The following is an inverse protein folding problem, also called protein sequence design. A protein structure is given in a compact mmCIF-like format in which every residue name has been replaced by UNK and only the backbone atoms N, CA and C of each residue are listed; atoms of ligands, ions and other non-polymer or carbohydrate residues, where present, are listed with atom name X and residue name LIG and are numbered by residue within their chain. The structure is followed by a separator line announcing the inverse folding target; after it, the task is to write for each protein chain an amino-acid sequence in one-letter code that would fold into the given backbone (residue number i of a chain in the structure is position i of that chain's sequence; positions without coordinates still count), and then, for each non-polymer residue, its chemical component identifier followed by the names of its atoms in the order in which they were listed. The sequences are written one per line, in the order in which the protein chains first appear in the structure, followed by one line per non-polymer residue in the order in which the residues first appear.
data_IF_623296456986
#
_entry.id   IF_623296456986
#
_cell.length_a   1.000
_cell.length_b   1.000
_cell.length_c   1.000
_cell.angle_alpha   90.00
_cell.angle_beta   90.00
_cell.angle_gamma   90.00
#
_symmetry.space_group_name_H-M   'P 1'
#
loop_
_entity.id
_entity.type
_entity.pdbx_description
1 polymer ?
#
# COMPACT_ATOMS: atom_id res chain seq x y z
N UNK A 1 -42.67 4.15 14.63
CA UNK A 1 -41.44 3.98 13.95
C UNK A 1 -40.56 3.24 14.56
N UNK A 2 -39.98 1.97 14.31
CA UNK A 2 -39.51 1.00 15.06
C UNK A 2 -37.95 2.03 14.84
N UNK A 3 -37.36 2.24 15.93
CA UNK A 3 -35.47 2.55 15.11
C UNK A 3 -35.10 1.29 15.52
N UNK A 4 -34.85 0.61 14.39
CA UNK A 4 -33.82 -0.23 14.31
C UNK A 4 -32.20 -0.23 14.95
N UNK A 5 -31.95 -0.46 16.24
CA UNK A 5 -30.73 -0.15 16.65
C UNK A 5 -29.76 -0.91 15.75
N UNK A 6 -29.47 0.47 15.05
CA UNK A 6 -28.06 0.34 14.33
C UNK A 6 -26.91 -0.44 15.08
N UNK A 7 -26.21 -1.69 14.83
CA UNK A 7 -25.16 -1.48 16.00
C UNK A 7 -24.08 -0.78 15.48
N UNK A 8 -23.06 -0.15 16.08
CA UNK A 8 -22.37 0.61 16.18
C UNK A 8 -21.06 0.23 16.10
N UNK A 9 -20.04 0.06 15.18
CA UNK A 9 -18.74 -0.33 15.95
C UNK A 9 -18.08 0.55 16.59
N UNK A 10 -17.31 -0.79 17.64
CA UNK A 10 -16.83 -0.73 19.10
C UNK A 10 -16.14 0.65 18.33
N UNK A 11 -16.09 1.63 19.62
CA UNK A 11 -15.23 2.73 20.09
C UNK A 11 -15.33 3.96 18.97
N UNK A 12 -16.34 3.97 18.14
CA UNK A 12 -16.97 4.96 17.19
C UNK A 12 -17.60 5.75 18.13
N UNK A 13 -16.88 6.99 18.96
CA UNK A 13 -17.91 8.02 19.50
C UNK A 13 -17.51 9.61 18.46
N UNK A 14 -18.41 10.45 19.27
CA UNK A 14 -18.66 11.44 18.72
C UNK A 14 -16.87 12.12 18.77
N UNK A 15 -16.29 12.48 20.22
CA UNK A 15 -14.94 12.80 20.43
C UNK A 15 -14.20 12.13 18.87
N UNK A 16 -14.21 10.62 19.18
CA UNK A 16 -13.27 10.13 18.42
C UNK A 16 -13.37 9.94 17.08
N UNK A 17 -14.50 10.53 16.39
CA UNK A 17 -14.68 11.48 15.11
C UNK A 17 -14.36 12.60 14.51
N UNK A 18 -14.78 13.53 15.84
CA UNK A 18 -13.81 14.41 15.93
C UNK A 18 -12.53 14.61 15.96
N UNK A 19 -11.85 13.64 16.16
CA UNK A 19 -10.08 13.49 16.45
C UNK A 19 -9.96 12.68 15.46
N UNK A 20 -10.77 12.18 14.88
CA UNK A 20 -9.89 11.03 13.39
C UNK A 20 -9.95 12.19 12.09
N UNK A 21 -11.05 12.98 12.18
CA UNK A 21 -11.29 14.36 11.28
C UNK A 21 -9.46 15.23 11.45
N UNK A 22 -9.26 15.66 12.88
CA UNK A 22 -7.82 16.17 13.33
C UNK A 22 -6.58 15.41 12.62
N UNK A 23 -6.84 13.90 12.79
CA UNK A 23 -5.86 13.38 12.21
C UNK A 23 -5.45 12.73 10.80
N UNK A 24 -6.81 12.99 9.86
CA UNK A 24 -6.97 13.64 8.30
C UNK A 24 -6.35 14.76 8.38
N UNK A 25 -6.39 15.52 8.77
CA UNK A 25 -6.13 16.81 8.53
C UNK A 25 -4.71 17.01 8.39
N UNK A 26 -4.08 16.48 9.61
CA UNK A 26 -2.69 16.69 9.85
C UNK A 26 -1.94 15.69 8.51
N UNK A 27 -2.76 14.47 8.23
CA UNK A 27 -2.11 13.75 7.66
C UNK A 27 -2.06 14.12 5.97
N UNK A 28 -2.78 14.85 5.94
CA UNK A 28 -3.32 15.77 4.28
C UNK A 28 -1.81 16.27 4.11
N UNK A 29 -1.78 17.21 5.24
CA UNK A 29 -0.45 18.27 5.03
C UNK A 29 0.86 17.62 5.29
N UNK A 30 1.54 16.60 5.96
CA UNK A 30 2.51 15.61 5.87
C UNK A 30 2.64 15.11 4.61
N UNK A 31 1.58 14.62 3.82
CA UNK A 31 1.61 13.75 3.18
C UNK A 31 1.74 14.37 1.23
N UNK A 32 1.07 15.28 1.65
CA UNK A 32 1.07 16.43 0.16
C UNK A 32 3.00 17.60 1.01
N UNK A 33 3.20 18.05 2.04
CA UNK A 33 4.29 18.50 2.05
C UNK A 33 5.53 17.26 1.61
N UNK A 34 5.42 16.00 1.77
CA UNK A 34 6.59 15.18 1.41
C UNK A 34 6.66 14.88 -0.19
N UNK A 35 4.93 14.84 -0.69
CA UNK A 35 4.61 14.69 -2.40
C UNK A 35 5.60 16.19 -2.61
N UNK A 36 5.23 17.48 -2.39
CA UNK A 36 5.72 18.38 -2.76
C UNK A 36 7.38 18.11 -2.40
N UNK A 37 7.77 17.77 -1.65
CA UNK A 37 9.40 18.07 -1.44
C UNK A 37 9.91 16.71 -2.53
N UNK A 38 9.60 15.77 -2.46
CA UNK A 38 9.99 14.74 -3.70
C UNK A 38 10.35 15.47 -4.87
N UNK A 39 9.10 15.96 -5.63
CA UNK A 39 8.81 16.35 -7.18
C UNK A 39 9.66 17.48 -7.23
N UNK A 40 10.14 18.26 -5.76
CA UNK A 40 10.95 19.49 -6.02
C UNK A 40 13.01 19.47 -5.83
N UNK A 41 12.48 17.80 -5.36
CA UNK A 41 14.40 17.61 -4.69
C UNK A 41 14.73 16.35 -5.74
N UNK A 42 13.34 15.73 -6.20
CA UNK A 42 14.29 14.37 -7.49
C UNK A 42 14.99 14.55 -8.75
N UNK A 43 15.61 14.04 -8.90
CA UNK A 43 16.32 13.92 -9.90
C UNK A 43 15.74 13.28 -11.63
N UNK A 44 16.43 13.06 -12.68
CA UNK A 44 15.94 12.24 -13.77
C UNK A 44 15.84 11.10 -13.73
N UNK A 45 16.42 10.30 -12.59
CA UNK A 45 16.43 8.90 -12.22
C UNK A 45 15.59 7.79 -13.12
N UNK A 46 15.42 6.98 -13.51
CA UNK A 46 14.21 6.03 -14.37
C UNK A 46 14.74 4.84 -14.47
N UNK A 47 13.55 3.90 -14.44
CA UNK A 47 13.76 2.69 -14.68
C UNK A 47 13.10 2.29 -15.48
N UNK A 48 13.35 1.49 -16.65
CA UNK A 48 13.02 1.07 -17.60
C UNK A 48 12.32 0.05 -17.76
N UNK A 49 10.84 0.17 -18.39
CA UNK A 49 9.85 -1.00 -18.54
C UNK A 49 9.91 -1.60 -19.94
N UNK A 50 9.79 -3.05 -20.18
CA UNK A 50 10.28 -4.01 -20.89
C UNK A 50 9.35 -4.45 -21.05
N UNK A 51 9.07 -4.93 -22.58
CA UNK A 51 8.30 -5.99 -23.21
C UNK A 51 9.18 -6.97 -23.65
N UNK A 52 8.89 -8.75 -23.12
CA UNK A 52 9.80 -9.70 -23.66
C UNK A 52 9.15 -10.70 -24.04
N UNK A 53 9.00 -11.03 -25.83
CA UNK A 53 8.01 -11.64 -26.07
C UNK A 53 9.38 -13.17 -27.10
N UNK A 54 8.86 -14.81 -27.19
CA UNK A 54 9.48 -15.51 -27.81
C UNK A 54 9.89 -14.78 -29.12
N UNK A 55 11.09 -14.84 -29.57
CA UNK A 55 12.13 -14.81 -31.10
C UNK A 55 11.89 -15.80 -31.78
N UNK A 56 11.20 -16.91 -31.75
CA UNK A 56 10.58 -17.96 -32.37
C UNK A 56 9.92 -18.84 -31.80
N UNK A 57 9.46 -20.31 -32.56
CA UNK A 57 8.84 -21.26 -31.55
C UNK A 57 9.07 -21.74 -30.16
N UNK A 58 8.18 -21.87 -29.48
CA UNK A 58 8.14 -22.27 -28.43
C UNK A 58 9.36 -23.36 -27.98
N UNK A 59 9.80 -23.05 -27.22
CA UNK A 59 11.33 -24.09 -26.77
C UNK A 59 12.43 -24.22 -27.41
N UNK A 60 12.37 -23.25 -28.54
CA UNK A 60 14.00 -23.36 -29.58
C UNK A 60 14.60 -22.20 -29.82
N UNK A 61 13.99 -20.64 -29.75
CA UNK A 61 14.58 -19.42 -28.98
C UNK A 61 14.44 -18.98 -27.76
N UNK A 62 15.43 -18.00 -27.66
CA UNK A 62 15.42 -17.54 -26.46
C UNK A 62 14.21 -15.75 -26.40
N UNK A 63 14.37 -15.32 -25.76
CA UNK A 63 13.23 -14.18 -25.47
C UNK A 63 13.89 -12.78 -26.10
N UNK A 64 13.40 -12.23 -26.75
CA UNK A 64 13.56 -10.59 -27.44
C UNK A 64 13.26 -9.31 -26.21
N UNK A 65 14.16 -9.08 -26.25
CA UNK A 65 13.42 -7.81 -24.85
C UNK A 65 14.40 -6.76 -25.39
N UNK A 66 12.96 -5.56 -25.40
CA UNK A 66 13.00 -4.14 -25.56
C UNK A 66 12.36 -3.27 -25.05
N UNK A 67 12.97 -2.21 -24.84
CA UNK A 67 12.80 -0.98 -23.60
C UNK A 67 11.23 -0.41 -24.59
N UNK A 68 10.06 -0.42 -23.82
CA UNK A 68 8.66 0.25 -24.26
C UNK A 68 9.03 1.71 -23.82
N UNK A 69 9.37 1.93 -22.83
CA UNK A 69 9.61 3.17 -22.20
C UNK A 69 9.95 3.37 -20.55
N UNK A 70 10.14 4.40 -19.54
CA UNK A 70 11.16 4.89 -18.70
C UNK A 70 10.15 5.44 -17.71
N UNK A 71 10.03 4.97 -16.54
CA UNK A 71 9.37 5.20 -15.39
C UNK A 71 10.25 6.33 -14.29
N UNK A 72 9.89 7.73 -14.69
CA UNK A 72 10.73 8.52 -13.27
C UNK A 72 10.61 8.20 -11.67
N UNK A 73 11.14 8.03 -10.54
CA UNK A 73 11.06 7.22 -9.85
C UNK A 73 10.21 8.32 -8.85
N UNK A 74 11.07 9.45 -8.86
CA UNK A 74 10.37 10.60 -8.36
C UNK A 74 9.06 10.67 -8.54
N UNK A 75 8.41 10.57 -9.47
CA UNK A 75 7.48 10.71 -9.96
C UNK A 75 6.46 10.17 -9.58
N UNK A 76 6.77 8.19 -9.48
CA UNK A 76 5.89 7.23 -8.96
C UNK A 76 5.90 7.82 -7.22
N UNK A 77 6.82 8.03 -6.81
CA UNK A 77 7.07 8.60 -4.77
C UNK A 77 6.05 9.83 -4.91
N UNK A 78 6.09 10.82 -5.41
CA UNK A 78 5.37 12.22 -5.76
C UNK A 78 4.12 11.35 -5.62
N UNK A 79 3.27 10.28 -6.48
CA UNK A 79 2.53 10.11 -6.60
C UNK A 79 1.55 9.43 -5.71
N UNK A 80 2.40 8.46 -5.05
CA UNK A 80 1.76 7.46 -3.70
C UNK A 80 1.36 8.16 -2.80
N UNK A 81 2.30 9.73 -2.70
CA UNK A 81 2.07 10.41 -1.48
C UNK A 81 1.17 11.49 -1.74
N UNK A 82 1.01 11.90 -3.02
CA UNK A 82 -0.31 12.80 -3.25
C UNK A 82 -1.92 11.85 -3.02
N UNK A 83 -1.86 10.53 -3.52
CA UNK A 83 -2.80 9.92 -3.20
C UNK A 83 -3.14 9.63 -1.93
N UNK A 84 -2.58 9.43 -1.17
CA UNK A 84 -2.69 9.19 0.58
C UNK A 84 -3.32 10.48 0.76
N UNK A 85 -2.40 11.98 0.23
CA UNK A 85 -3.03 13.11 0.90
C UNK A 85 -4.21 13.82 0.43
N UNK A 86 -4.86 12.99 -0.92
CA UNK A 86 -5.78 13.30 -1.12
C UNK A 86 -7.41 12.37 -0.30
N UNK A 87 -6.61 10.95 -0.41
CA UNK A 87 -7.68 10.43 0.56
C UNK A 87 -7.84 11.03 2.23
N UNK A 88 -7.22 11.66 2.90
CA UNK A 88 -7.16 12.47 4.11
C UNK A 88 -8.02 13.40 3.69
N UNK A 89 -7.30 14.28 2.66
CA UNK A 89 -8.09 15.12 2.55
C UNK A 89 -9.73 15.71 2.23
N UNK A 90 -10.15 14.37 1.36
CA UNK A 90 -11.30 13.91 0.97
C UNK A 90 -12.32 13.69 2.48
N UNK A 91 -11.59 12.93 2.70
CA UNK A 91 -12.08 11.79 4.36
C UNK A 91 -12.14 13.24 5.68
N UNK A 92 -11.55 14.18 5.58
CA UNK A 92 -11.63 15.09 6.33
C UNK A 92 -12.52 16.38 6.07
N UNK A 93 -13.16 16.49 4.97
CA UNK A 93 -13.59 17.38 4.22
C UNK A 93 -14.76 17.24 3.48
N UNK A 94 -14.98 16.77 1.95
CA UNK A 94 -15.88 16.79 1.27
C UNK A 94 -17.13 15.78 1.43
N UNK A 95 -15.87 14.16 2.08
CA UNK A 95 -16.51 13.00 2.10
C UNK A 95 -16.77 12.44 3.07
N UNK A 96 -16.57 13.67 4.14
CA UNK A 96 -16.50 13.35 5.89
C UNK A 96 -17.30 12.40 6.35
N UNK A 97 -19.12 13.48 5.80
CA UNK A 97 -19.98 12.37 6.59
C UNK A 97 -20.15 10.88 6.10
N UNK A 98 -19.70 10.58 4.73
CA UNK A 98 -19.88 9.26 4.31
C UNK A 98 -18.85 8.29 4.83
N UNK A 99 -17.54 9.05 5.30
CA UNK A 99 -16.03 8.35 5.85
C UNK A 99 -17.02 8.45 7.08
N UNK A 100 -17.19 8.98 8.02
CA UNK A 100 -17.80 8.82 9.34
C UNK A 100 -19.19 7.62 9.49
N UNK A 101 -19.98 7.58 8.63
CA UNK A 101 -21.12 6.89 8.64
C UNK A 101 -20.60 5.52 8.32
N UNK A 102 -19.57 5.03 7.37
CA UNK A 102 -19.15 3.85 7.06
C UNK A 102 -18.03 3.60 8.35
N UNK A 103 -17.15 4.36 8.66
CA UNK A 103 -16.88 3.64 10.14
C UNK A 103 -17.94 3.48 11.52
N UNK A 104 -18.98 3.86 11.57
CA UNK A 104 -19.93 3.44 12.37
C UNK A 104 -20.53 1.92 11.70
N UNK A 105 -20.39 1.86 10.65
CA UNK A 105 -20.33 0.38 10.19
C UNK A 105 -19.39 -0.46 10.15
N UNK A 106 -18.35 0.10 10.76
CA UNK A 106 -17.31 -0.62 10.64
C UNK A 106 -16.54 -1.34 9.49
N UNK A 107 -16.54 -0.04 8.47
CA UNK A 107 -16.10 -0.45 7.14
C UNK A 107 -14.90 1.01 6.84
N UNK A 108 -14.16 1.13 6.11
CA UNK A 108 -13.29 2.07 5.76
C UNK A 108 -13.15 2.11 4.18
N UNK A 109 -14.01 2.07 3.02
CA UNK A 109 -14.01 2.46 1.57
C UNK A 109 -12.88 3.07 1.13
N UNK A 110 -12.76 4.22 1.99
CA UNK A 110 -12.12 5.61 1.08
C UNK A 110 -9.88 4.77 1.55
N UNK A 111 -9.92 4.08 2.52
CA UNK A 111 -8.36 3.51 2.76
C UNK A 111 -8.69 2.10 1.86
N UNK A 112 -9.11 1.61 1.17
CA UNK A 112 -9.23 0.55 0.45
C UNK A 112 -8.72 0.62 -0.97
N UNK A 113 -9.26 1.81 -1.41
CA UNK A 113 -9.54 2.09 -2.83
C UNK A 113 -8.07 2.98 -2.85
N UNK A 114 -7.50 3.39 -2.00
CA UNK A 114 -6.24 4.45 -1.72
C UNK A 114 -5.53 3.33 -1.85
N UNK A 115 -5.45 2.52 -0.88
CA UNK A 115 -4.55 1.41 -0.61
C UNK A 115 -4.00 0.44 -2.31
N UNK A 116 -5.30 0.61 -2.70
CA UNK A 116 -5.23 -0.46 -4.43
C UNK A 116 -4.52 0.20 -5.21
N UNK A 117 -4.44 1.53 -5.68
CA UNK A 117 -3.67 2.23 -5.97
C UNK A 117 -1.95 2.18 -5.59
N UNK A 118 -2.33 3.18 -4.27
CA UNK A 118 -0.74 3.66 -3.61
C UNK A 118 0.17 2.73 -2.96
N UNK A 119 -0.40 1.66 -2.56
CA UNK A 119 0.81 -0.41 -2.49
C UNK A 119 1.06 -0.46 -3.28
N UNK A 120 -0.22 -0.27 -4.79
CA UNK A 120 0.70 -1.14 -5.70
C UNK A 120 1.56 -0.38 -6.63
N UNK A 121 1.33 1.13 -6.25
CA UNK A 121 3.09 1.67 -6.97
C UNK A 121 3.91 1.63 -6.56
N UNK A 122 3.71 1.68 -4.88
CA UNK A 122 4.95 0.98 -3.85
C UNK A 122 5.31 -0.22 -4.11
N UNK A 123 4.76 -1.12 -4.62
CA UNK A 123 5.38 -2.65 -4.62
C UNK A 123 6.20 -2.93 -5.80
N UNK A 124 5.51 -2.03 -6.98
CA UNK A 124 5.96 -1.94 -8.50
C UNK A 124 7.45 -1.43 -8.40
N UNK A 125 7.53 -0.43 -7.81
CA UNK A 125 8.87 0.46 -7.76
C UNK A 125 9.76 0.01 -7.31
N UNK A 126 9.67 -1.54 -5.91
CA UNK A 126 10.28 -1.88 -5.19
C UNK A 126 10.47 -3.16 -6.07
N UNK A 127 9.93 -3.25 -6.98
CA UNK A 127 9.90 -4.79 -7.73
C UNK A 127 10.82 -4.35 -9.21
N UNK A 128 10.31 -3.12 -9.69
CA UNK A 128 11.63 -2.90 -10.33
C UNK A 128 12.66 -2.39 -9.87
N UNK A 129 13.20 -2.15 -8.66
CA UNK A 129 14.33 -2.12 -8.23
C UNK A 129 15.43 -3.71 -8.14
N UNK A 130 14.62 -4.78 -7.58
CA UNK A 130 15.00 -5.97 -8.20
C UNK A 130 15.00 -6.82 -9.29
N UNK A 131 14.43 -6.31 -10.51
CA UNK A 131 14.76 -6.24 -11.40
C UNK A 131 13.63 -7.35 -12.35
N UNK A 132 12.49 -6.86 -11.72
CA UNK A 132 11.11 -7.05 -12.08
C UNK A 132 10.97 -5.75 -12.81
N UNK A 133 10.97 -6.36 -14.62
CA UNK A 133 10.76 -4.89 -15.43
C UNK A 133 10.09 -5.62 -16.60
N UNK A 134 9.82 -6.21 -16.90
CA UNK A 134 8.80 -6.57 -18.10
C UNK A 134 7.16 -5.98 -17.89
N UNK A 135 6.78 -5.78 -18.63
CA UNK A 135 5.44 -4.88 -18.49
C UNK A 135 4.64 -6.10 -18.51
N UNK A 136 4.44 -7.46 -18.62
CA UNK A 136 3.61 -8.47 -17.94
C UNK A 136 3.96 -8.86 -16.70
N UNK A 137 5.04 -8.99 -15.99
CA UNK A 137 5.41 -9.31 -14.63
C UNK A 137 4.65 -8.05 -13.75
N UNK A 138 5.19 -7.00 -13.82
CA UNK A 138 4.46 -5.75 -13.38
C UNK A 138 2.96 -5.44 -13.17
N UNK A 139 2.07 -6.01 -15.02
CA UNK A 139 0.47 -6.20 -14.34
C UNK A 139 0.24 -7.30 -13.56
N UNK A 140 1.07 -8.61 -13.59
CA UNK A 140 0.92 -9.42 -12.42
C UNK A 140 0.81 -9.07 -10.98
N UNK A 141 2.30 -8.25 -10.70
CA UNK A 141 2.43 -7.82 -9.34
C UNK A 141 1.23 -7.08 -9.15
N UNK A 142 1.10 -5.67 -9.70
CA UNK A 142 0.45 -4.84 -9.81
C UNK A 142 -1.38 -5.10 -8.93
N UNK A 143 -1.53 -6.49 -10.23
CA UNK A 143 -2.96 -7.04 -9.65
C UNK A 143 -2.97 -7.88 -8.61
N UNK A 144 -1.95 -8.51 -8.41
CA UNK A 144 -1.90 -9.26 -6.97
C UNK A 144 -1.94 -8.57 -6.04
N UNK A 145 -1.16 -6.93 -5.97
CA UNK A 145 -1.40 -6.28 -4.66
C UNK A 145 -2.89 -5.55 -4.41
N UNK A 146 -3.26 -4.83 -5.89
CA UNK A 146 -4.77 -4.69 -5.84
C UNK A 146 -5.50 -5.81 -4.96
N UNK A 147 -5.21 -7.25 -5.81
CA UNK A 147 -6.37 -8.17 -4.86
C UNK A 147 -6.14 -8.35 -3.52
N UNK A 148 -5.04 -8.29 -3.03
CA UNK A 148 -4.86 -8.50 -1.51
C UNK A 148 -5.48 -7.05 -1.04
N UNK A 149 -5.56 -5.95 -1.13
CA UNK A 149 -6.16 -4.72 -0.81
C UNK A 149 -7.76 -4.91 -0.92
N UNK A 150 -8.35 -5.26 -2.33
CA UNK A 150 -9.61 -5.72 -2.00
C UNK A 150 -10.25 -6.75 -1.21
N UNK A 151 -9.36 -8.01 -1.14
CA UNK A 151 -9.66 -9.00 0.29
C UNK A 151 -9.73 -7.85 1.31
N UNK A 152 -9.12 -7.33 1.83
CA UNK A 152 -9.13 -6.59 3.15
C UNK A 152 -10.16 -5.68 3.17
N UNK A 153 -10.79 -5.18 2.00
CA UNK A 153 -12.01 -4.34 1.74
C UNK A 153 -13.10 -5.65 1.58
N UNK A 154 -13.12 -6.94 1.26
CA UNK A 154 -14.41 -8.29 1.54
C UNK A 154 -14.24 -8.50 2.58
N UNK A 155 -13.16 -8.81 3.37
CA UNK A 155 -13.05 -8.80 4.75
C UNK A 155 -13.72 -8.07 5.99
N UNK A 156 -13.23 -6.70 5.20
CA UNK A 156 -14.42 -5.50 6.66
C UNK A 156 -16.13 -5.92 5.99
N UNK A 157 -16.53 -5.96 4.57
CA UNK A 157 -17.80 -6.01 4.29
C UNK A 157 -18.41 -7.60 4.69
N UNK A 158 -17.96 -8.21 5.12
CA UNK A 158 -17.98 -9.51 5.03
C UNK A 158 -18.68 -10.01 6.77
N UNK A 159 -17.82 -8.70 7.61
CA UNK A 159 -17.90 -8.96 9.12
C UNK A 159 -18.34 -7.74 9.69
N UNK A 160 -19.59 -7.15 9.29
CA UNK A 160 -20.24 -6.12 10.10
C UNK A 160 -20.14 -6.05 11.58
N UNK A 161 -20.42 -5.09 12.03
CA UNK A 161 -20.74 -4.76 13.57
C UNK A 161 -21.61 -5.61 13.83
N UNK A 162 -21.86 -6.39 15.31
CA UNK A 162 -23.04 -7.53 15.45
C UNK A 162 -23.37 -8.47 15.31
N UNK A 163 -22.27 -9.25 13.94
CA UNK A 163 -21.94 -10.37 13.58
C UNK A 163 -21.69 -11.41 14.79
N UNK A 164 -22.72 -12.12 14.60
CA UNK A 164 -22.46 -13.53 15.34
C UNK A 164 -21.48 -14.54 15.42
N UNK A 165 -20.39 -14.55 14.26
CA UNK A 165 -19.67 -15.05 13.70
C UNK A 165 -18.60 -14.74 12.54
N UNK A 166 -17.37 -14.72 12.82
CA UNK A 166 -15.99 -13.80 11.97
C UNK A 166 -15.96 -14.90 11.26
N UNK A 167 -15.92 -14.21 10.01
CA UNK A 167 -15.18 -15.32 8.64
C UNK A 167 -13.40 -14.28 8.24
N UNK A 168 -12.84 -15.40 8.31
CA UNK A 168 -10.95 -15.00 7.95
C UNK A 168 -11.09 -15.55 6.68
N UNK A 169 -11.97 -15.70 6.03
CA UNK A 169 -11.32 -17.07 4.72
C UNK A 169 -10.86 -15.18 3.84
N UNK A 170 -11.56 -14.31 3.48
CA UNK A 170 -11.33 -13.20 2.76
C UNK A 170 -9.64 -12.71 3.05
N UNK A 171 -9.65 -12.23 4.40
CA UNK A 171 -7.99 -12.14 4.66
C UNK A 171 -6.73 -13.22 4.54
N UNK A 172 -7.54 -14.37 4.59
CA UNK A 172 -6.23 -15.91 3.96
C UNK A 172 -6.08 -15.56 2.75
N UNK A 173 -7.39 -15.18 1.33
CA UNK A 173 -6.94 -14.63 -0.20
C UNK A 173 -6.51 -13.83 0.08
N UNK A 174 -6.94 -12.71 0.62
CA UNK A 174 -5.78 -11.88 0.52
C UNK A 174 -4.21 -11.62 0.80
N UNK A 175 -3.96 -12.70 2.04
CA UNK A 175 -2.49 -13.14 2.50
C UNK A 175 -1.69 -13.71 1.13
N UNK A 176 -2.51 -14.87 0.37
CA UNK A 176 -2.39 -15.17 -0.35
C UNK A 176 -1.79 -14.56 -1.78
N UNK A 177 -2.57 -13.87 -2.34
CA UNK A 177 -2.47 -12.76 -3.30
C UNK A 177 -1.01 -12.07 -3.02
N UNK A 178 -1.26 -11.60 -1.51
CA UNK A 178 -0.23 -10.00 -0.85
C UNK A 178 1.14 -10.86 -0.95
N UNK A 179 1.45 -12.24 -0.43
CA UNK A 179 2.70 -13.21 -0.73
C UNK A 179 3.27 -12.95 -1.77
N UNK A 180 2.83 -13.08 -3.29
CA UNK A 180 3.17 -13.76 -4.68
C UNK A 180 4.39 -12.16 -4.96
N UNK A 181 3.64 -11.16 -5.16
CA UNK A 181 5.25 -10.31 -5.21
C UNK A 181 6.27 -10.38 -4.63
N UNK A 182 6.54 -10.78 -3.35
CA UNK A 182 7.54 -10.86 -2.34
C UNK A 182 8.03 -12.08 -2.43
N UNK A 183 7.83 -12.92 -2.87
CA UNK A 183 8.08 -14.21 -3.46
C UNK A 183 8.58 -13.98 -4.62
N UNK A 184 8.25 -13.09 -5.71
CA UNK A 184 9.27 -13.34 -6.93
C UNK A 184 10.14 -12.17 -6.83
N UNK A 185 10.16 -11.17 -6.17
CA UNK A 185 11.40 -10.45 -5.95
C UNK A 185 12.60 -11.62 -5.27
N UNK A 186 12.06 -12.43 -4.03
CA UNK A 186 12.91 -13.04 -3.47
C UNK A 186 13.54 -14.02 -4.36
N UNK A 187 13.02 -15.05 -5.58
CA UNK A 187 13.81 -15.11 -7.04
C UNK A 187 14.77 -14.65 -7.41
N UNK A 188 14.55 -13.13 -7.67
CA UNK A 188 15.23 -12.60 -8.39
C UNK A 188 16.52 -12.01 -7.14
N UNK A 189 16.30 -11.82 -6.27
CA UNK A 189 17.52 -11.47 -5.12
C UNK A 189 18.12 -11.86 -5.10
N UNK A 190 17.88 -13.61 -4.85
CA UNK A 190 18.63 -15.12 -4.33
C UNK A 190 19.41 -15.23 -5.72
N UNK A 191 18.99 -14.62 -6.72
CA UNK A 191 20.61 -14.77 -8.03
C UNK A 191 21.50 -13.55 -7.91
N UNK A 192 21.19 -12.69 -7.08
CA UNK A 192 22.37 -11.66 -7.00
C UNK A 192 23.45 -12.17 -6.73
N UNK A 193 24.75 -11.89 -6.52
CA UNK A 193 25.72 -11.87 -5.36
C UNK A 193 25.85 -11.09 -4.50
N UNK A 194 25.71 -11.75 -3.07
CA UNK A 194 25.76 -10.84 -2.28
C UNK A 194 26.99 -9.76 -1.79
N UNK A 195 28.39 -9.98 -2.46
CA UNK A 195 28.69 -8.97 -2.51
C UNK A 195 28.70 -7.69 -3.19
N UNK A 196 27.69 -7.64 -4.08
CA UNK A 196 27.06 -7.04 -5.02
C UNK A 196 26.00 -6.43 -4.96
N UNK A 197 25.15 -6.54 -4.10
CA UNK A 197 23.64 -6.16 -4.12
C UNK A 197 23.67 -4.92 -3.05
N UNK A 198 23.39 -3.78 -3.11
CA UNK A 198 23.09 -2.57 -2.67
C UNK A 198 22.13 -2.81 -1.29
N UNK A 199 23.22 -2.73 0.15
CA UNK A 199 22.70 -2.51 1.43
C UNK A 199 21.60 -1.74 1.91
N UNK A 200 21.54 -0.83 0.89
CA UNK A 200 20.35 0.29 0.63
C UNK A 200 18.94 -0.53 0.32
N UNK A 201 18.95 -0.99 -0.97
CA UNK A 201 17.92 -1.58 -1.56
C UNK A 201 17.30 -2.73 -0.62
N UNK A 202 18.34 -3.32 0.64
CA UNK A 202 17.93 -4.37 1.76
C UNK A 202 17.53 -4.00 2.37
N UNK A 203 17.82 -2.79 3.28
CA UNK A 203 16.97 -2.04 3.84
C UNK A 203 15.86 -1.52 3.19
N UNK A 204 15.52 -0.89 2.13
CA UNK A 204 13.99 -0.50 1.79
C UNK A 204 13.06 -1.89 1.60
N UNK A 205 13.92 -3.43 1.09
CA UNK A 205 12.92 -4.23 1.31
C UNK A 205 12.41 -4.82 2.50
N UNK A 206 13.42 -4.59 3.49
CA UNK A 206 12.90 -5.26 5.21
C UNK A 206 12.23 -4.31 5.26
N UNK A 207 12.93 -3.12 5.77
CA UNK A 207 11.53 -2.08 6.13
C UNK A 207 9.72 -2.12 5.55
N UNK A 208 9.88 -2.46 4.16
CA UNK A 208 8.71 -2.41 3.47
C UNK A 208 7.89 -4.03 3.90
N UNK A 209 8.51 -4.88 3.97
CA UNK A 209 7.95 -6.07 4.48
C UNK A 209 7.78 -6.29 5.64
N UNK A 210 8.31 -5.48 6.58
CA UNK A 210 7.65 -5.54 7.79
C UNK A 210 6.25 -4.49 7.96
N UNK A 211 6.12 -3.16 7.50
CA UNK A 211 5.36 -2.55 7.71
C UNK A 211 3.85 -3.20 6.69
N UNK A 212 4.17 -4.08 5.48
CA UNK A 212 3.11 -4.75 4.60
C UNK A 212 2.97 -5.82 5.91
N UNK A 213 3.26 -7.12 6.18
CA UNK A 213 3.50 -7.49 7.64
C UNK A 213 2.42 -7.18 8.70
N UNK A 214 2.73 -5.82 8.97
CA UNK A 214 2.20 -5.26 10.26
C UNK A 214 0.54 -4.49 9.35
N UNK A 215 0.11 -4.27 8.80
CA UNK A 215 -0.60 -3.56 7.99
C UNK A 215 -1.84 -5.35 7.66
N UNK A 216 -1.58 -6.53 7.45
CA UNK A 216 -2.11 -7.64 7.70
C UNK A 216 -2.20 -7.84 9.19
N UNK A 217 -1.61 -8.11 9.79
CA UNK A 217 -1.42 -8.28 11.63
C UNK A 217 -2.34 -7.43 11.96
N UNK A 218 -2.60 -6.05 11.73
CA UNK A 218 -3.42 -4.74 12.52
C UNK A 218 -5.00 -5.52 11.87
N UNK A 219 -5.60 -5.90 10.52
CA UNK A 219 -6.80 -6.58 9.97
C UNK A 219 -6.84 -7.90 10.94
N UNK A 220 -5.94 -8.61 11.46
CA UNK A 220 -6.04 -9.73 11.85
C UNK A 220 -6.41 -9.47 13.59
N UNK A 221 -5.57 -8.82 13.73
CA UNK A 221 -5.60 -8.45 15.09
C UNK A 221 -7.35 -7.87 15.39
N UNK A 222 -7.60 -7.09 14.49
CA UNK A 222 -8.98 -6.73 14.82
C UNK A 222 -10.18 -7.48 14.86
N UNK A 223 -10.16 -8.46 13.77
CA UNK A 223 -10.92 -9.47 13.64
C UNK A 223 -10.73 -10.47 14.43
N UNK A 224 -10.12 -10.96 15.23
CA UNK A 224 -9.57 -12.00 15.87
C UNK A 224 -10.37 -11.36 17.26
N UNK A 225 -10.35 -10.10 17.33
CA UNK A 225 -10.73 -8.75 18.62
C UNK A 225 -9.63 -9.10 19.78
N UNK A 226 -8.46 -9.02 19.35
CA UNK A 226 -7.12 -9.16 20.63
C UNK A 226 -6.79 -7.90 21.14
N UNK A 227 -6.61 -7.77 22.58
CA UNK A 227 -6.23 -6.51 23.03
C UNK A 227 -7.03 -5.02 22.90
N UNK A 228 -6.33 -4.21 22.04
CA UNK A 228 -6.44 -3.14 21.92
C UNK A 228 -7.26 -3.08 20.61
N UNK A 229 -7.50 -4.29 19.58
CA UNK A 229 -7.82 -4.00 18.08
C UNK A 229 -9.39 -5.07 18.26
N UNK A 230 -9.93 -5.17 19.51
CA UNK A 230 -11.43 -5.10 19.96
C UNK A 230 -12.22 -3.88 20.12
N UNK A 231 -11.51 -2.43 19.62
CA UNK A 231 -11.84 -1.55 19.55
C UNK A 231 -11.57 -0.80 17.79
N UNK A 232 -12.31 -1.03 17.10
CA UNK A 232 -12.49 -0.70 15.74
C UNK A 232 -11.71 0.97 15.31
N UNK A 233 -12.12 1.56 16.10
CA UNK A 233 -11.15 2.99 16.36
C UNK A 233 -9.78 3.53 16.37
N UNK A 234 -9.39 1.97 16.74
CA UNK A 234 -7.76 1.62 17.59
C UNK A 234 -7.49 1.14 16.17
N UNK A 235 -7.55 0.08 15.66
CA UNK A 235 -7.49 -0.49 14.52
C UNK A 235 -7.31 0.71 13.13
N UNK A 236 -8.41 1.95 12.99
CA UNK A 236 -8.26 2.39 12.00
C UNK A 236 -7.21 3.51 12.34
N UNK A 237 -7.12 4.02 13.58
CA UNK A 237 -5.86 4.67 13.87
C UNK A 237 -4.82 4.10 13.50
N UNK A 238 -4.28 2.63 14.00
CA UNK A 238 -3.22 2.18 13.61
C UNK A 238 -2.78 2.02 11.95
N UNK A 239 -4.00 1.85 11.03
CA UNK A 239 -3.95 2.01 9.80
C UNK A 239 -3.55 3.31 9.36
N UNK A 240 -3.66 4.56 9.88
CA UNK A 240 -3.35 5.97 9.82
C UNK A 240 -1.79 6.01 10.10
N UNK A 241 -1.02 5.02 10.98
CA UNK A 241 -0.16 5.42 11.67
C UNK A 241 0.81 4.64 10.76
N UNK A 242 0.52 3.58 10.39
CA UNK A 242 1.15 2.49 9.10
C UNK A 242 1.28 2.97 7.73
N UNK A 243 0.42 3.66 7.27
CA UNK A 243 0.08 4.54 6.23
C UNK A 243 1.41 5.28 5.72
N UNK A 244 1.15 6.41 7.11
CA UNK A 244 2.48 7.60 6.91
C UNK A 244 3.87 6.78 6.93
N UNK A 245 4.14 5.96 8.18
CA UNK A 245 5.18 5.54 8.28
C UNK A 245 5.68 4.85 7.25
N UNK A 246 4.83 3.91 6.56
CA UNK A 246 5.54 2.81 5.36
C UNK A 246 5.92 3.95 3.92
N UNK A 247 4.50 4.99 3.79
CA UNK A 247 4.95 5.81 2.41
C UNK A 247 6.12 6.70 2.70
N UNK A 248 6.36 7.38 3.84
CA UNK A 248 7.47 8.13 4.41
C UNK A 248 8.75 7.56 3.81
N UNK A 249 8.96 6.49 4.94
CA UNK A 249 9.73 5.41 4.80
C UNK A 249 10.66 5.32 3.37
N UNK A 250 9.97 4.68 2.87
CA UNK A 250 9.77 4.42 1.23
C UNK A 250 10.08 5.61 0.52
N UNK A 251 9.69 6.61 0.68
CA UNK A 251 10.03 8.04 -0.18
C UNK A 251 11.28 8.45 0.13
N UNK A 252 11.66 8.17 1.47
CA UNK A 252 13.14 8.82 1.66
C UNK A 252 14.12 8.17 1.62
N UNK A 253 13.92 6.61 1.95
CA UNK A 253 15.02 5.58 1.89
C UNK A 253 15.41 5.40 0.09
N UNK A 254 14.50 5.63 -1.00
CA UNK A 254 14.69 5.93 -2.71
C UNK A 254 14.87 6.95 -2.79
N UNK A 255 15.12 7.82 -2.12
CA UNK A 255 15.57 9.32 -2.54
C UNK A 255 16.70 9.16 -2.24
N UNK A 256 17.13 8.85 -1.26
CA UNK A 256 18.08 8.66 -0.29
C UNK A 256 19.85 7.78 -1.47
N UNK A 257 19.33 6.70 -1.57
CA UNK A 257 19.20 5.60 -2.62
C UNK A 257 19.94 6.13 -3.93
N UNK A 258 18.65 7.10 -4.59
CA UNK A 258 18.28 7.19 -6.01
C UNK A 258 18.75 8.43 -6.67
N UNK A 259 17.96 8.99 -5.72
CA UNK A 259 17.43 10.33 -6.56
C UNK A 259 18.57 11.71 -5.65
N UNK A 260 19.31 11.45 -4.86
CA UNK A 260 20.29 12.38 -3.83
C UNK A 260 20.93 12.77 -5.15
N UNK A 261 21.34 13.80 -5.93
CA UNK A 261 22.66 14.46 -7.02
C UNK A 261 23.56 14.06 -6.67
N UNK A 262 24.34 13.02 -7.63
CA UNK A 262 25.81 12.35 -7.65
C UNK A 262 26.48 14.43 -7.78
N UNK A 263 27.38 14.90 -6.95
CA UNK A 263 27.87 16.03 -6.69
C UNK A 263 28.97 15.37 -8.20
N UNK A 264 29.14 15.54 -9.29
CA UNK A 264 30.08 15.50 -10.59
C UNK A 264 31.46 16.61 -9.81
#
# INVERSE_FOLDING_TARGET
MSATNTVIATGVTTEKLANVRKWNLTLTSLHFGQAVAMLLLTNDFALKVLSSFPAGPPGTEGLVTTTLFEVRVGWVIGAFLALAGLDHLLTSTFARNTYESDLKNGINRFRWAEYSISASLMVAIISMYWGILTLAALVAVVGANIAMILFGWLQEKMNPPGRTSTTMMPFWFGTLAGITPWLAMAVNISQIPLDEAPDGLFLIMIVQAIFFFCFGLNQWLQYRGVGKWTNYMFGEKTYLILSLGAKSLLAWQIFAVSLIPIAN
#
